data_IF_141206906931
#
_entry.id   IF_141206906931
#
_cell.length_a   1.000
_cell.length_b   1.000
_cell.length_c   1.000
_cell.angle_alpha   90.00
_cell.angle_beta   90.00
_cell.angle_gamma   90.00
#
_symmetry.space_group_name_H-M   'P 1'
#
loop_
_entity.id
_entity.type
_entity.pdbx_description
1 polymer ?
#
# COMPACT_ATOMS: atom_id res chain seq x y z
N UNK A 1 11.63 -9.26 -23.34
CA UNK A 1 10.70 -9.02 -22.36
C UNK A 1 10.23 -8.54 -21.71
N UNK A 2 9.56 -6.83 -21.65
CA UNK A 2 9.25 -6.26 -20.76
C UNK A 2 7.65 -6.08 -20.46
N UNK A 3 8.02 -7.41 -19.96
CA UNK A 3 6.58 -7.80 -18.62
C UNK A 3 5.50 -7.13 -18.01
N UNK A 4 5.95 -5.96 -17.77
CA UNK A 4 5.74 -4.64 -16.74
C UNK A 4 4.74 -4.30 -17.21
N UNK A 5 3.20 -4.24 -16.78
CA UNK A 5 2.47 -3.31 -16.64
C UNK A 5 2.34 -2.25 -16.21
N UNK A 6 2.49 -1.30 -17.04
CA UNK A 6 2.68 0.29 -16.38
C UNK A 6 1.72 0.79 -15.51
N UNK A 7 0.01 0.70 -15.72
CA UNK A 7 -0.65 1.25 -14.87
C UNK A 7 -0.47 0.73 -13.26
N UNK A 8 -0.07 -0.65 -13.92
CA UNK A 8 -0.04 -1.65 -11.87
C UNK A 8 1.38 -0.55 -11.19
N UNK A 9 2.13 -0.86 -12.44
CA UNK A 9 3.61 0.36 -11.57
C UNK A 9 2.61 1.46 -11.29
N UNK A 10 1.93 2.20 -11.67
CA UNK A 10 1.74 3.88 -11.79
C UNK A 10 0.76 3.73 -10.50
N UNK A 11 -0.36 2.64 -10.31
CA UNK A 11 -1.01 2.72 -8.52
C UNK A 11 -0.05 2.73 -7.89
N UNK A 12 0.99 1.32 -8.13
CA UNK A 12 1.92 1.09 -6.81
C UNK A 12 2.52 2.86 -6.49
N UNK A 13 3.24 3.30 -7.97
CA UNK A 13 3.61 4.59 -7.52
C UNK A 13 2.54 6.02 -6.95
N UNK A 14 1.41 5.70 -7.20
CA UNK A 14 0.52 6.79 -6.37
C UNK A 14 0.42 6.49 -5.04
N UNK A 15 0.03 5.38 -4.73
CA UNK A 15 0.11 4.56 -3.68
C UNK A 15 1.49 4.97 -2.57
N UNK A 16 2.38 4.54 -3.12
CA UNK A 16 3.37 5.09 -2.18
C UNK A 16 3.83 6.76 -2.31
N UNK A 17 3.47 7.14 -3.16
CA UNK A 17 3.78 9.17 -3.05
C UNK A 17 2.76 9.20 -2.27
N UNK A 18 1.47 8.97 -2.32
CA UNK A 18 0.53 9.45 -1.34
C UNK A 18 0.58 8.49 0.22
N UNK A 19 1.15 7.68 0.59
CA UNK A 19 1.60 7.32 1.81
C UNK A 19 2.65 8.06 2.59
N UNK A 20 3.51 8.11 1.75
CA UNK A 20 4.62 9.50 1.85
C UNK A 20 4.22 10.98 1.93
N UNK A 21 3.19 11.33 1.66
CA UNK A 21 2.56 12.48 1.95
C UNK A 21 1.41 12.83 2.98
N UNK A 22 0.34 11.68 3.34
CA UNK A 22 -0.10 11.92 4.19
C UNK A 22 1.00 11.35 5.47
N UNK A 23 1.85 10.96 5.55
CA UNK A 23 2.90 10.75 6.48
C UNK A 23 3.57 11.91 6.88
N UNK A 24 3.80 13.03 6.16
CA UNK A 24 4.73 13.90 5.88
C UNK A 24 3.53 15.51 6.26
N UNK A 25 2.82 15.65 5.78
CA UNK A 25 2.19 16.58 6.04
C UNK A 25 1.96 17.09 7.48
N UNK A 26 1.92 18.42 7.70
CA UNK A 26 1.91 18.72 9.23
C UNK A 26 0.72 17.81 10.28
N UNK A 27 1.20 17.88 11.22
CA UNK A 27 -0.24 17.53 12.69
C UNK A 27 -0.29 18.52 13.43
N UNK A 28 -1.08 18.69 14.01
CA UNK A 28 -1.54 19.78 15.12
C UNK A 28 -2.86 20.59 14.68
N UNK A 29 -3.70 19.96 13.83
CA UNK A 29 -4.96 20.75 13.42
C UNK A 29 -5.61 21.46 12.26
N UNK A 30 -4.12 22.00 11.84
CA UNK A 30 -3.83 22.74 11.09
C UNK A 30 -4.87 22.48 9.42
N UNK A 31 -5.02 21.75 9.14
CA UNK A 31 -5.42 21.32 8.12
C UNK A 31 -6.77 20.18 8.48
N UNK A 32 -7.92 20.15 7.16
CA UNK A 32 -8.88 19.59 7.40
C UNK A 32 -8.60 17.74 8.22
N UNK A 33 -9.93 17.26 8.55
CA UNK A 33 -10.04 15.87 8.92
C UNK A 33 -9.65 14.66 7.96
N UNK A 34 -10.07 15.43 6.62
CA UNK A 34 -9.95 14.72 5.34
C UNK A 34 -8.64 14.15 5.27
N UNK A 35 -7.95 15.13 5.54
CA UNK A 35 -6.24 15.19 5.54
C UNK A 35 -5.36 13.73 5.69
N UNK A 36 -6.18 13.49 7.17
CA UNK A 36 -5.53 12.12 7.99
C UNK A 36 -6.57 10.84 8.09
N UNK A 37 -5.75 9.82 8.45
CA UNK A 37 -6.88 8.34 9.20
C UNK A 37 -8.44 9.53 9.52
N UNK A 38 -9.57 8.50 8.94
CA UNK A 38 -10.71 9.19 9.72
C UNK A 38 -10.59 8.57 11.55
N UNK A 39 -10.24 7.62 11.92
CA UNK A 39 -9.81 7.10 12.68
C UNK A 39 -8.91 7.82 13.82
N UNK A 40 -8.10 8.91 13.34
CA UNK A 40 -6.98 9.66 13.90
C UNK A 40 -7.29 11.25 13.33
N UNK A 41 -8.60 11.58 13.93
CA UNK A 41 -8.57 12.85 12.84
C UNK A 41 -7.75 13.85 14.02
N UNK A 42 -7.71 15.41 13.28
CA UNK A 42 -7.06 16.76 14.23
C UNK A 42 -8.00 16.78 15.19
N UNK A 43 -7.24 17.41 16.24
CA UNK A 43 -6.05 18.20 16.28
C UNK A 43 -5.24 17.20 16.89
N UNK A 44 -5.96 16.32 17.92
CA UNK A 44 -4.96 15.19 18.51
C UNK A 44 -3.97 13.87 17.98
N UNK A 45 -4.81 13.73 16.65
CA UNK A 45 -4.74 12.47 15.81
C UNK A 45 -4.07 11.20 16.72
N UNK A 46 -4.97 10.64 17.88
CA UNK A 46 -5.37 9.95 18.68
C UNK A 46 -6.89 8.94 17.97
N UNK A 47 -6.20 7.64 18.27
CA UNK A 47 -7.37 6.36 17.87
C UNK A 47 -8.58 6.99 18.64
N UNK A 48 -9.75 7.13 17.86
CA UNK A 48 -10.98 6.99 17.66
C UNK A 48 -11.94 6.46 17.31
N UNK A 49 -12.68 5.55 18.34
CA UNK A 49 -13.56 4.68 17.56
C UNK A 49 -14.92 5.15 16.24
N UNK A 50 -14.47 6.39 15.27
CA UNK A 50 -15.01 6.83 14.43
C UNK A 50 -15.05 6.19 13.37
N UNK A 51 -16.80 5.90 12.34
CA UNK A 51 -16.77 5.42 11.03
C UNK A 51 -16.35 6.42 10.35
N UNK A 52 -15.87 5.62 8.93
CA UNK A 52 -15.60 6.71 7.49
C UNK A 52 -14.35 6.17 7.25
N UNK A 53 -14.09 6.76 6.34
CA UNK A 53 -12.48 6.78 5.43
C UNK A 53 -11.82 7.72 5.09
N UNK A 54 -11.19 8.20 4.82
CA UNK A 54 -10.74 9.11 3.86
C UNK A 54 -9.71 8.81 2.63
N UNK A 55 -9.37 9.71 1.76
CA UNK A 55 -8.17 9.23 0.74
C UNK A 55 -7.22 8.37 1.47
N UNK A 56 -6.55 8.66 2.62
CA UNK A 56 -5.48 8.00 3.17
C UNK A 56 -5.76 6.57 3.49
N UNK A 57 -6.63 6.76 3.99
CA UNK A 57 -7.01 5.27 4.00
C UNK A 57 -7.45 4.02 3.09
N UNK A 58 -7.79 5.06 1.79
CA UNK A 58 -7.73 3.92 0.57
C UNK A 58 -6.10 3.50 -0.35
N UNK A 59 -5.06 4.56 0.61
CA UNK A 59 -3.74 4.14 0.40
C UNK A 59 -3.07 3.02 0.10
N UNK A 60 -2.82 1.98 1.30
CA UNK A 60 -2.87 1.22 1.97
C UNK A 60 -3.45 0.04 0.78
N UNK A 61 -4.86 0.04 0.99
CA UNK A 61 -5.53 -1.41 -0.12
C UNK A 61 -5.14 -1.09 -1.51
N UNK A 62 -4.99 0.06 -1.82
CA UNK A 62 -4.16 0.06 -3.08
C UNK A 62 -2.71 -0.25 -3.79
N UNK A 63 -1.96 0.08 -2.40
CA UNK A 63 -0.84 -1.08 -2.32
C UNK A 63 -0.71 -2.56 -2.11
N UNK A 64 -1.28 -3.41 -1.54
CA UNK A 64 -1.81 -4.48 -1.42
C UNK A 64 -2.60 -5.18 -2.58
N UNK A 65 -3.90 -4.76 -3.14
CA UNK A 65 -4.19 -4.41 -4.45
C UNK A 65 -3.40 -4.51 -5.65
N UNK A 66 -2.29 -3.46 -5.90
CA UNK A 66 -1.38 -3.70 -6.72
C UNK A 66 -0.10 -4.88 -6.80
N UNK A 67 -0.07 -5.39 -5.14
CA UNK A 67 1.13 -6.12 -4.98
C UNK A 67 0.15 -7.60 -5.65
N UNK A 68 -0.72 -8.22 -4.89
CA UNK A 68 -1.66 -9.29 -5.39
C UNK A 68 -1.90 -9.12 -7.24
N UNK A 69 -1.91 -8.22 -7.65
CA UNK A 69 -1.95 -8.50 -8.83
C UNK A 69 -0.49 -8.65 -9.77
N UNK A 70 0.72 -8.28 -9.03
CA UNK A 70 1.81 -8.04 -9.64
C UNK A 70 2.18 -9.68 -9.31
N UNK A 71 1.63 -10.32 -8.68
CA UNK A 71 1.75 -11.93 -8.50
C UNK A 71 1.49 -13.04 -9.67
N UNK A 72 0.35 -13.21 -10.77
CA UNK A 72 0.51 -13.85 -11.26
C UNK A 72 1.57 -13.13 -13.00
N UNK A 73 1.38 -12.35 -12.90
CA UNK A 73 2.36 -11.22 -13.82
C UNK A 73 4.09 -12.08 -13.16
N UNK A 74 4.35 -12.18 -12.43
CA UNK A 74 5.63 -12.71 -11.69
C UNK A 74 5.87 -13.96 -11.67
N UNK A 75 4.97 -14.74 -11.69
CA UNK A 75 4.76 -16.50 -11.62
C UNK A 75 4.34 -16.90 -13.03
N UNK A 76 4.43 -16.46 -13.70
CA UNK A 76 4.21 -16.90 -15.31
C UNK A 76 4.87 -18.36 -15.77
N UNK A 77 6.79 -18.77 -15.19
CA UNK A 77 6.70 -20.09 -15.36
C UNK A 77 6.89 -20.43 -14.08
N UNK A 78 5.85 -20.56 -12.79
CA UNK A 78 5.56 -20.80 -12.09
C UNK A 78 6.33 -20.55 -10.79
N UNK A 79 5.91 -21.21 -9.49
CA UNK A 79 6.45 -20.68 -8.59
C UNK A 79 8.21 -21.14 -8.07
N UNK A 80 9.45 -20.11 -7.87
CA UNK A 80 10.66 -20.71 -7.54
C UNK A 80 10.66 -20.54 -5.57
N UNK A 81 10.73 -21.61 -4.95
CA UNK A 81 10.60 -21.46 -3.60
C UNK A 81 11.58 -20.95 -2.98
N UNK A 82 12.90 -20.69 -3.71
CA UNK A 82 14.18 -20.41 -3.00
C UNK A 82 14.06 -18.94 -3.14
N UNK A 83 13.76 -18.42 -4.12
CA UNK A 83 13.16 -16.77 -4.47
C UNK A 83 12.23 -16.13 -3.41
N UNK A 84 10.77 -17.11 -3.58
CA UNK A 84 10.11 -16.35 -2.78
C UNK A 84 10.17 -16.50 -1.23
N UNK A 85 11.22 -17.21 -0.60
CA UNK A 85 11.68 -17.27 0.46
C UNK A 85 12.97 -16.38 0.89
N UNK A 86 13.66 -16.32 -0.02
CA UNK A 86 14.68 -15.06 0.14
C UNK A 86 14.08 -13.95 0.15
N UNK A 87 13.51 -13.58 -0.79
CA UNK A 87 12.32 -12.76 -0.91
C UNK A 87 11.64 -11.93 0.88
N UNK A 88 10.93 -13.12 0.85
CA UNK A 88 10.45 -13.32 2.38
C UNK A 88 11.01 -12.75 3.45
N UNK A 89 12.51 -13.20 3.99
CA UNK A 89 13.37 -13.54 4.74
C UNK A 89 13.94 -11.91 4.41
N UNK A 90 14.61 -11.53 3.97
CA UNK A 90 14.71 -10.28 3.15
C UNK A 90 13.69 -8.81 3.27
N UNK A 91 12.31 -9.17 2.99
CA UNK A 91 11.51 -8.03 3.50
C UNK A 91 11.22 -7.93 5.07
N UNK A 92 11.18 -9.38 5.99
CA UNK A 92 11.20 -9.20 7.57
C UNK A 92 12.19 -8.39 7.87
N UNK A 93 13.47 -9.17 7.74
CA UNK A 93 14.98 -8.38 7.80
C UNK A 93 14.66 -6.38 7.83
N UNK A 94 14.40 -6.35 6.92
CA UNK A 94 13.95 -4.66 6.29
C UNK A 94 13.07 -4.41 7.15
N UNK A 95 11.96 -5.26 7.43
CA UNK A 95 10.52 -3.95 8.05
C UNK A 95 11.30 -3.79 9.47
N UNK A 96 12.04 -5.21 9.99
CA UNK A 96 12.47 -5.03 11.45
C UNK A 96 14.15 -3.85 11.54
N UNK A 97 14.89 -3.62 10.95
CA UNK A 97 15.97 -3.01 10.50
C UNK A 97 15.89 -1.32 10.50
N UNK A 98 14.56 -1.26 9.24
CA UNK A 98 14.42 0.00 8.53
C UNK A 98 13.66 0.46 10.08
N UNK A 99 13.15 0.16 11.17
CA UNK A 99 12.02 0.63 12.13
C UNK A 99 12.93 0.48 12.72
N UNK A 100 14.08 -0.13 13.44
CA UNK A 100 15.09 0.51 14.35
C UNK A 100 15.92 1.61 13.62
N UNK A 101 16.50 1.72 12.73
CA UNK A 101 16.87 2.97 11.92
C UNK A 101 16.59 4.27 11.78
N UNK A 102 15.09 4.50 12.21
CA UNK A 102 14.48 5.87 12.37
C UNK A 102 15.28 6.87 13.42
N UNK A 103 15.59 7.84 12.83
CA UNK A 103 16.30 8.52 13.96
C UNK A 103 15.78 9.64 15.12
N UNK A 104 14.48 9.12 15.23
CA UNK A 104 13.67 9.37 16.80
C UNK A 104 13.74 8.24 17.38
N UNK A 105 13.91 7.16 17.06
CA UNK A 105 15.00 6.10 18.33
C UNK A 105 15.94 6.71 18.84
N UNK A 106 16.55 7.39 18.57
CA UNK A 106 18.17 8.17 18.76
C UNK A 106 17.89 9.59 19.71
N UNK A 107 16.77 10.35 19.94
CA UNK A 107 16.45 11.41 20.46
C UNK A 107 16.99 11.53 22.06
N UNK A 108 17.79 10.38 22.61
CA UNK A 108 17.87 10.43 23.77
C UNK A 108 19.81 10.48 24.14
N UNK A 109 20.42 10.86 22.61
CA UNK A 109 21.65 10.61 22.27
C UNK A 109 21.74 12.20 21.90
N UNK A 110 22.94 13.08 22.27
CA UNK A 110 23.36 14.51 21.75
C UNK A 110 23.91 14.40 20.31
N UNK A 111 23.71 15.73 20.33
CA UNK A 111 24.16 16.57 19.06
C UNK A 111 23.30 15.87 17.06
N UNK A 112 24.38 15.38 16.83
CA UNK A 112 24.34 14.92 15.29
C UNK A 112 24.38 13.74 15.04
N UNK A 113 24.38 13.18 16.24
CA UNK A 113 24.69 11.01 16.28
C UNK A 113 23.31 10.40 15.75
N UNK A 114 22.05 10.99 16.44
CA UNK A 114 21.22 10.58 15.74
C UNK A 114 20.54 10.45 13.88
N UNK A 115 21.39 11.39 13.42
CA UNK A 115 20.95 11.32 11.92
C UNK A 115 22.02 10.87 11.22
N UNK A 116 22.91 10.60 11.78
CA UNK A 116 24.49 9.82 11.46
C UNK A 116 24.02 8.69 11.40
N UNK A 117 23.27 7.71 12.47
CA UNK A 117 22.95 6.54 12.65
C UNK A 117 21.83 6.25 11.49
N UNK A 118 20.85 7.04 11.23
CA UNK A 118 19.62 6.73 9.96
C UNK A 118 20.32 6.93 9.15
N UNK A 119 21.43 7.50 8.63
CA UNK A 119 22.20 7.71 7.29
C UNK A 119 23.07 6.58 6.89
N UNK A 120 23.97 6.04 7.66
CA UNK A 120 24.45 4.72 7.95
C UNK A 120 23.64 3.41 7.83
N UNK A 121 22.33 3.54 8.23
CA UNK A 121 21.49 2.78 8.63
C UNK A 121 20.12 2.52 6.62
N UNK A 122 20.81 3.84 6.48
CA UNK A 122 20.42 4.16 4.77
C UNK A 122 21.12 3.42 3.82
N UNK A 123 22.16 3.70 4.44
CA UNK A 123 23.23 3.02 3.19
C UNK A 123 23.90 1.76 3.35
N UNK A 124 23.34 0.97 4.71
CA UNK A 124 23.50 -0.27 4.89
C UNK A 124 22.11 -0.88 3.97
N UNK A 125 21.10 -0.38 3.79
CA UNK A 125 19.87 -1.07 3.09
C UNK A 125 20.09 -1.06 1.69
N UNK A 126 20.73 0.36 1.49
CA UNK A 126 21.14 0.63 -0.28
C UNK A 126 22.35 -0.49 -0.57
N UNK A 127 23.19 -0.62 0.13
CA UNK A 127 24.47 -1.82 -0.10
C UNK A 127 23.73 -3.18 0.23
N UNK A 128 22.43 -3.17 0.68
CA UNK A 128 22.22 -4.89 0.86
C UNK A 128 21.05 -4.92 -0.68
N UNK A 129 20.31 -4.16 -0.65
CA UNK A 129 19.26 -4.37 -1.68
C UNK A 129 19.52 -3.22 -3.17
N UNK A 130 20.29 -2.16 -3.53
CA UNK A 130 20.62 -1.57 -4.01
C UNK A 130 21.37 -1.69 -5.32
N UNK A 131 22.48 -3.15 -5.06
CA UNK A 131 23.43 -3.29 -5.43
C UNK A 131 23.56 -4.86 -5.82
N UNK A 132 23.68 -5.33 -7.08
CA UNK A 132 24.13 -6.71 -7.38
C UNK A 132 25.57 -7.18 -7.02
N UNK A 133 26.74 -6.39 -6.49
CA UNK A 133 27.67 -6.83 -6.54
C UNK A 133 27.19 -7.65 -4.68
N UNK A 134 27.57 -9.11 -4.66
CA UNK A 134 27.37 -9.54 -3.44
C UNK A 134 28.41 -9.77 -2.04
N UNK A 135 29.51 -8.52 -2.83
CA UNK A 135 30.42 -8.25 -1.42
C UNK A 135 30.20 -7.03 -0.41
N UNK A 136 29.82 -6.11 -1.59
CA UNK A 136 28.86 -5.13 -1.07
C UNK A 136 27.52 -5.33 -0.05
N UNK A 137 26.68 -5.92 -0.55
CA UNK A 137 25.93 -6.62 -0.03
C UNK A 137 26.46 -7.38 1.63
N UNK A 138 27.43 -8.50 1.46
CA UNK A 138 27.82 -8.53 2.80
C UNK A 138 28.57 -7.61 3.58
N UNK A 139 29.16 -6.43 3.01
CA UNK A 139 29.42 -5.08 3.68
C UNK A 139 28.36 -5.07 4.61
N UNK A 140 27.18 -4.24 3.48
CA UNK A 140 25.72 -4.11 4.06
C UNK A 140 25.37 -4.59 5.26
N UNK A 141 25.13 -5.89 5.37
CA UNK A 141 24.75 -6.84 6.44
C UNK A 141 26.01 -6.85 7.39
N UNK A 142 26.51 -6.59 7.39
CA UNK A 142 27.83 -6.60 8.82
C UNK A 142 28.07 -5.48 9.08
N UNK A 143 28.42 -4.29 8.77
CA UNK A 143 27.27 -3.11 9.12
C UNK A 143 26.09 -2.79 9.94
N UNK A 144 25.48 -3.35 9.39
CA UNK A 144 23.77 -3.27 9.63
C UNK A 144 23.77 -4.10 11.31
N UNK A 145 24.37 -5.28 11.17
CA UNK A 145 24.66 -6.49 12.00
C UNK A 145 25.38 -5.40 13.25
N UNK A 146 26.76 -4.83 12.65
CA UNK A 146 27.07 -3.99 14.25
C UNK A 146 26.57 -3.02 14.48
N UNK A 147 25.60 -2.00 14.00
CA UNK A 147 24.36 -1.46 14.33
C UNK A 147 23.51 -2.08 15.29
N UNK A 148 23.07 -3.27 14.99
CA UNK A 148 21.99 -3.93 15.62
C UNK A 148 22.33 -4.62 17.07
N UNK A 149 24.04 -4.56 17.46
CA UNK A 149 24.52 -5.46 18.40
C UNK A 149 24.60 -4.05 19.33
N UNK A 150 24.70 -2.93 18.68
CA UNK A 150 25.99 -2.03 19.54
C UNK A 150 25.12 -0.62 19.77
N UNK A 151 24.39 -0.59 18.86
CA UNK A 151 23.58 1.00 18.81
C UNK A 151 22.34 1.07 19.76
N UNK A 152 22.40 1.54 20.63
CA UNK A 152 21.45 2.16 21.77
C UNK A 152 20.31 2.46 21.07
N UNK A 153 18.97 1.19 20.44
CA UNK A 153 17.96 1.94 19.88
C UNK A 153 16.68 2.23 20.54
N UNK A 154 16.32 2.44 21.61
CA UNK A 154 15.75 2.93 22.59
C UNK A 154 15.87 3.54 23.81
N UNK A 155 15.27 3.88 24.66
CA UNK A 155 15.73 4.74 26.34
C UNK A 155 16.61 3.63 27.17
N UNK A 156 15.97 1.66 26.47
CA UNK A 156 16.13 0.59 27.21
C UNK A 156 17.49 0.50 26.60
N UNK A 157 18.13 0.54 26.00
CA UNK A 157 19.33 0.55 24.82
C UNK A 157 19.41 -0.88 23.90
N UNK A 158 18.55 -1.45 23.93
CA UNK A 158 17.87 -2.52 23.38
C UNK A 158 17.61 -3.22 21.80
N UNK A 159 18.08 -3.68 21.00
CA UNK A 159 17.13 -4.00 19.74
C UNK A 159 16.10 -5.01 20.59
N UNK A 160 14.87 -4.96 19.46
CA UNK A 160 13.63 -6.10 19.88
C UNK A 160 13.24 -6.40 18.46
N UNK A 161 13.25 -7.47 18.53
CA UNK A 161 12.56 -8.79 17.08
C UNK A 161 11.58 -8.19 17.17
N UNK A 162 10.12 -7.49 17.60
CA UNK A 162 9.22 -7.20 17.67
C UNK A 162 8.44 -6.10 17.10
N UNK A 163 9.70 -4.94 17.50
CA UNK A 163 9.39 -4.13 16.95
C UNK A 163 10.21 -4.07 15.28
N UNK A 164 9.11 -3.63 14.41
CA UNK A 164 8.84 -3.73 13.46
C UNK A 164 8.18 -2.88 12.25
N UNK A 165 8.30 -2.47 10.82
CA UNK A 165 7.58 -1.50 10.12
C UNK A 165 6.15 -2.52 9.66
N UNK A 166 5.40 -1.76 10.25
CA UNK A 166 4.10 -2.71 9.99
C UNK A 166 3.56 -2.81 8.56
N UNK A 167 3.53 -2.08 8.20
CA UNK A 167 3.22 -2.02 6.15
C UNK A 167 4.37 -3.09 5.82
N UNK A 168 5.69 -3.15 5.73
CA UNK A 168 6.72 -4.07 5.26
C UNK A 168 6.57 -5.08 5.74
N UNK A 169 6.10 -5.20 6.77
CA UNK A 169 5.61 -7.15 7.94
C UNK A 169 4.33 -7.69 6.78
N UNK A 170 3.56 -6.57 6.35
CA UNK A 170 2.41 -7.01 6.37
C UNK A 170 2.83 -7.58 4.59
N UNK A 171 3.17 -6.42 4.10
CA UNK A 171 3.67 -6.97 2.61
C UNK A 171 4.74 -8.54 2.48
N UNK A 172 5.53 -8.86 3.28
CA UNK A 172 6.43 -9.79 3.44
C UNK A 172 5.34 -10.88 3.36
N UNK A 173 4.11 -11.42 4.50
CA UNK A 173 3.46 -12.11 4.95
C UNK A 173 2.48 -11.78 3.70
N UNK A 174 1.59 -11.07 3.37
CA UNK A 174 0.73 -11.38 2.19
C UNK A 174 1.66 -11.46 1.10
N UNK A 175 2.68 -11.45 0.93
CA UNK A 175 3.34 -11.62 -0.45
C UNK A 175 3.98 -12.99 -0.86
N UNK A 176 4.60 -13.79 0.54
CA UNK A 176 4.17 -15.06 0.36
C UNK A 176 3.36 -15.75 0.47
N UNK A 177 2.33 -15.78 1.64
CA UNK A 177 0.81 -15.98 1.34
C UNK A 177 -0.02 -15.97 0.17
N UNK A 178 0.08 -14.99 -0.49
CA UNK A 178 -0.23 -14.80 -1.95
C UNK A 178 0.56 -16.06 -2.89
N UNK A 179 1.65 -15.92 -2.79
CA UNK A 179 2.49 -16.77 -3.90
C UNK A 179 1.92 -18.00 -3.82
N UNK A 180 1.80 -18.66 -2.46
CA UNK A 180 1.34 -19.71 -2.42
C UNK A 180 0.30 -20.16 -2.63
N UNK A 181 -0.58 -19.47 -2.31
CA UNK A 181 -2.09 -19.54 -2.63
C UNK A 181 -1.98 -19.29 -4.05
N UNK A 182 -1.87 -18.61 -4.89
CA UNK A 182 -1.80 -18.42 -6.50
C UNK A 182 -1.23 -19.65 -6.94
N UNK A 183 0.10 -20.00 -6.27
CA UNK A 183 0.61 -21.66 -7.17
C UNK A 183 -0.39 -22.31 -7.22
N UNK A 184 -1.34 -22.58 -5.40
CA UNK A 184 -1.50 -24.17 -6.15
C UNK A 184 -3.25 -23.67 -6.12
N UNK A 185 -3.47 -22.81 -6.74
CA UNK A 185 -5.23 -22.70 -6.78
C UNK A 185 -4.92 -22.08 -8.42
N UNK A 186 -3.63 -22.37 -9.30
CA UNK A 186 -3.53 -21.88 -10.38
C UNK A 186 -4.47 -22.01 -11.28
N UNK A 187 -4.99 -22.99 -11.60
CA UNK A 187 -5.77 -23.77 -11.91
C UNK A 187 -7.30 -23.76 -11.99
N UNK A 188 -7.64 -23.73 -10.46
CA UNK A 188 -9.09 -23.51 -9.50
C UNK A 188 -9.41 -22.48 -9.19
N UNK A 189 -9.36 -21.38 -10.20
CA UNK A 189 -9.54 -19.84 -9.50
C UNK A 189 -10.88 -19.52 -8.62
N UNK A 190 -11.64 -20.17 -8.49
CA UNK A 190 -12.74 -20.76 -7.42
C UNK A 190 -12.28 -20.83 -5.75
N UNK A 191 -11.36 -21.80 -6.12
CA UNK A 191 -10.91 -22.26 -4.49
C UNK A 191 -10.75 -20.44 -3.63
N UNK A 192 -9.77 -19.59 -4.43
CA UNK A 192 -9.28 -18.50 -3.82
C UNK A 192 -10.88 -18.07 -3.37
N UNK A 193 -11.44 -17.49 -4.15
CA UNK A 193 -13.11 -16.78 -3.57
C UNK A 193 -13.73 -18.07 -2.45
N UNK A 194 -13.86 -18.87 -2.68
CA UNK A 194 -14.01 -19.70 -1.39
C UNK A 194 -13.46 -20.27 0.37
N UNK A 195 -12.17 -19.50 -0.39
CA UNK A 195 -11.13 -19.90 1.10
C UNK A 195 -11.52 -18.38 2.08
N UNK A 196 -11.78 -17.42 0.74
CA UNK A 196 -12.49 -16.14 2.22
C UNK A 196 -13.50 -16.20 2.95
N UNK A 197 -14.28 -17.41 2.82
CA UNK A 197 -15.54 -17.89 3.64
C UNK A 197 -15.12 -18.26 4.86
N UNK A 198 -14.10 -19.19 5.20
CA UNK A 198 -13.56 -19.94 6.50
C UNK A 198 -12.83 -18.36 6.97
N UNK A 199 -11.93 -17.75 6.09
CA UNK A 199 -11.01 -16.86 6.99
C UNK A 199 -12.38 -15.73 7.63
N UNK A 200 -13.34 -15.39 6.58
CA UNK A 200 -14.18 -14.11 7.27
C UNK A 200 -14.86 -14.98 8.92
N UNK A 201 -14.82 -16.23 8.56
CA UNK A 201 -15.70 -16.87 10.28
C UNK A 201 -13.80 -16.82 10.93
N UNK A 202 -12.91 -17.22 10.88
CA UNK A 202 -11.37 -16.99 11.59
C UNK A 202 -11.64 -15.41 11.99
N UNK A 203 -11.68 -14.67 11.53
CA UNK A 203 -11.37 -13.27 11.74
C UNK A 203 -13.11 -12.43 12.47
N UNK A 204 -13.99 -13.01 12.63
CA UNK A 204 -15.33 -12.56 13.42
C UNK A 204 -14.97 -13.47 14.49
N UNK A 205 -15.11 -14.48 14.80
CA UNK A 205 -14.65 -15.82 15.59
C UNK A 205 -13.80 -15.35 16.98
N UNK A 206 -12.68 -14.33 16.35
CA UNK A 206 -11.55 -13.66 17.71
C UNK A 206 -12.18 -13.00 18.00
N UNK A 207 -13.12 -12.33 17.73
CA UNK A 207 -13.99 -11.04 18.89
C UNK A 207 -14.97 -11.36 19.35
N UNK A 208 -15.22 -13.04 19.51
CA UNK A 208 -15.57 -14.16 20.86
C UNK A 208 -14.87 -14.64 21.54
N UNK A 209 -15.49 -13.88 22.92
CA UNK A 209 -14.63 -14.71 24.00
C UNK A 209 -14.50 -16.30 24.16
N UNK A 210 -13.31 -17.02 24.73
CA UNK A 210 -13.07 -18.05 24.58
C UNK A 210 -13.57 -19.17 23.20
N UNK A 211 -13.63 -18.54 21.89
CA UNK A 211 -13.98 -19.15 20.90
C UNK A 211 -12.22 -19.51 20.62
N UNK A 212 -12.80 -20.89 19.84
CA UNK A 212 -11.26 -21.49 19.69
C UNK A 212 -10.24 -20.57 18.61
N UNK A 213 -10.91 -19.49 17.96
CA UNK A 213 -10.65 -18.65 16.99
C UNK A 213 -9.74 -17.11 17.78
N UNK A 214 -10.16 -17.31 18.74
CA UNK A 214 -9.36 -16.11 19.35
C UNK A 214 -7.76 -17.09 19.68
N UNK A 215 -7.92 -17.90 20.38
CA UNK A 215 -6.46 -18.65 20.32
C UNK A 215 -5.67 -19.01 19.21
N UNK A 216 -5.86 -18.39 17.76
CA UNK A 216 -5.17 -18.32 16.73
C UNK A 216 -4.40 -17.01 16.48
N UNK A 217 -4.96 -15.94 17.55
CA UNK A 217 -4.61 -15.00 17.10
C UNK A 217 -3.80 -14.03 18.66
N UNK A 218 -3.82 -15.38 19.17
CA UNK A 218 -2.93 -15.09 21.09
C UNK A 218 -1.36 -14.66 20.59
N UNK A 219 -0.59 -14.05 21.02
CA UNK A 219 1.02 -13.87 20.69
C UNK A 219 1.76 -15.28 21.03
N UNK A 220 1.90 -15.19 20.30
CA UNK A 220 3.31 -16.56 20.05
C UNK A 220 4.70 -16.43 19.84
N UNK A 221 5.46 -17.03 19.90
CA UNK A 221 6.93 -17.51 20.19
C UNK A 221 7.56 -16.90 18.46
N UNK A 222 6.77 -17.01 17.16
CA UNK A 222 7.40 -16.60 15.63
C UNK A 222 5.73 -14.99 15.19
N UNK A 223 5.58 -14.27 16.10
CA UNK A 223 4.81 -13.61 15.50
C UNK A 223 5.42 -12.13 14.73
N UNK A 224 6.73 -12.25 15.43
CA UNK A 224 7.59 -10.88 14.65
C UNK A 224 7.47 -11.36 12.95
N UNK A 225 7.58 -12.77 13.14
CA UNK A 225 7.82 -13.39 11.56
C UNK A 225 6.61 -13.26 10.98
N UNK A 226 4.95 -13.76 11.53
CA UNK A 226 4.15 -14.31 10.64
C UNK A 226 2.83 -13.69 11.53
N UNK A 227 2.33 -12.55 11.12
CA UNK A 227 0.93 -12.24 11.86
C UNK A 227 -0.40 -12.25 11.36
N UNK A 228 -0.86 -13.34 12.72
CA UNK A 228 -1.85 -14.01 11.92
C UNK A 228 -3.54 -12.99 11.53
N UNK A 229 -3.15 -12.03 12.29
CA UNK A 229 -4.11 -10.77 12.22
C UNK A 229 -3.63 -10.08 10.55
N UNK A 230 -2.74 -10.30 10.08
CA UNK A 230 -2.65 -9.61 8.35
C UNK A 230 -3.37 -10.40 7.63
N UNK A 231 -3.95 -12.13 7.66
CA UNK A 231 -4.60 -12.65 6.72
C UNK A 231 -5.53 -11.94 7.04
N UNK A 232 -6.62 -11.06 7.35
CA UNK A 232 -7.50 -9.81 6.75
C UNK A 232 -7.02 -9.23 5.72
N UNK A 233 -6.03 -8.69 4.83
CA UNK A 233 -5.84 -8.06 4.00
C UNK A 233 -5.63 -9.69 2.77
N UNK A 234 -5.97 -10.81 2.72
CA UNK A 234 -6.21 -11.38 1.49
C UNK A 234 -7.61 -10.86 0.95
N UNK A 235 -8.74 -10.44 1.57
CA UNK A 235 -9.79 -9.73 1.46
C UNK A 235 -9.28 -8.93 -0.13
N UNK A 236 -8.16 -7.98 0.09
CA UNK A 236 -7.48 -7.11 -1.10
C UNK A 236 -6.75 -8.11 -1.74
N UNK A 237 -6.08 -8.83 -1.68
CA UNK A 237 -4.63 -9.57 -2.05
C UNK A 237 -5.27 -10.80 -3.55
N UNK A 238 -6.69 -11.17 -2.77
CA UNK A 238 -7.02 -12.31 -3.89
C UNK A 238 -7.79 -11.62 -5.05
N UNK A 239 -8.30 -10.31 -4.63
CA UNK A 239 -9.22 -9.72 -5.94
C UNK A 239 -8.13 -8.92 -6.68
N UNK A 240 -6.72 -8.86 -6.49
CA UNK A 240 -5.65 -8.18 -6.83
C UNK A 240 -5.16 -8.94 -7.66
N UNK A 241 -5.00 -10.72 -7.38
CA UNK A 241 -4.66 -11.39 -7.99
C UNK A 241 -5.48 -11.96 -9.38
N UNK A 242 -7.08 -11.68 -9.45
CA UNK A 242 -7.71 -11.79 -10.31
C UNK A 242 -7.50 -10.87 -11.15
N UNK A 243 -7.18 -9.47 -11.20
CA UNK A 243 -6.83 -8.04 -12.17
C UNK A 243 -5.79 -8.56 -12.78
N UNK A 244 -4.73 -9.14 -11.86
CA UNK A 244 -3.39 -9.89 -12.70
C UNK A 244 -3.75 -10.92 -13.28
N UNK A 245 -3.93 -11.83 -13.53
CA UNK A 245 -4.54 -13.06 -14.45
C UNK A 245 -5.34 -11.95 -15.71
N UNK A 246 -6.53 -11.12 -15.15
CA UNK A 246 -6.77 -10.43 -16.43
C UNK A 246 -6.12 -9.77 -17.18
N UNK A 247 -4.91 -9.21 -17.05
CA UNK A 247 -4.26 -7.84 -17.32
C UNK A 247 -3.29 -8.98 -18.39
N UNK A 248 -2.50 -10.32 -17.69
CA UNK A 248 -1.89 -11.75 -18.67
C UNK A 248 -2.69 -11.71 -19.83
N UNK A 249 -4.24 -11.68 -20.06
CA UNK A 249 -4.76 -11.89 -20.97
C UNK A 249 -5.11 -10.66 -22.09
N UNK A 250 -4.85 -9.50 -21.52
CA UNK A 250 -4.77 -7.96 -22.08
C UNK A 250 -4.75 -8.28 -23.60
N UNK A 251 -3.37 -8.92 -24.35
CA UNK A 251 -3.17 -8.98 -25.47
C UNK A 251 -4.62 -10.13 -26.47
N UNK A 252 -4.77 -10.88 -25.80
CA UNK A 252 -5.98 -11.64 -26.03
C UNK A 252 -7.09 -11.26 -26.53
N UNK A 253 -7.53 -10.56 -25.04
CA UNK A 253 -9.06 -9.82 -24.85
C UNK A 253 -8.90 -8.53 -25.59
N UNK A 254 -7.82 -7.95 -25.73
CA UNK A 254 -8.11 -6.29 -26.79
C UNK A 254 -7.30 -6.57 -27.90
N UNK A 255 -7.68 -7.72 -28.79
CA UNK A 255 -6.98 -8.17 -29.79
C UNK A 255 -7.62 -6.94 -30.91
N UNK A 256 -8.82 -6.64 -31.07
CA UNK A 256 -9.35 -5.52 -31.96
C UNK A 256 -10.26 -4.42 -31.65
N UNK A 257 -9.91 -3.96 -30.50
CA UNK A 257 -10.18 -3.21 -29.40
C UNK A 257 -9.34 -1.93 -29.91
N UNK A 258 -9.93 -0.46 -30.34
CA UNK A 258 -9.28 0.75 -30.83
C UNK A 258 -9.40 1.50 -29.41
N UNK A 259 -7.96 2.36 -29.44
CA UNK A 259 -8.16 3.01 -28.05
C UNK A 259 -8.87 4.42 -28.83
N UNK A 260 -9.98 4.68 -27.71
CA UNK A 260 -10.98 5.82 -27.82
C UNK A 260 -11.28 6.47 -27.07
N UNK A 261 -11.71 7.85 -27.49
CA UNK A 261 -11.96 9.11 -26.23
C UNK A 261 -12.82 8.79 -25.50
N UNK A 262 -13.75 7.86 -25.47
CA UNK A 262 -14.48 7.30 -24.85
C UNK A 262 -14.06 6.52 -23.42
N UNK A 263 -12.87 6.31 -23.51
CA UNK A 263 -12.24 5.60 -22.41
C UNK A 263 -11.64 6.48 -21.63
N UNK A 264 -11.52 7.72 -22.01
CA UNK A 264 -10.87 8.86 -21.16
C UNK A 264 -11.87 9.32 -20.36
N UNK A 265 -13.41 9.48 -20.86
CA UNK A 265 -14.38 9.83 -20.49
C UNK A 265 -14.38 9.08 -19.26
N UNK A 266 -14.62 7.71 -19.39
CA UNK A 266 -15.06 6.73 -18.88
C UNK A 266 -13.80 6.33 -17.58
N UNK A 267 -12.79 6.62 -17.82
CA UNK A 267 -12.15 6.75 -16.51
C UNK A 267 -11.89 7.67 -15.49
N UNK A 268 -12.30 9.05 -16.38
CA UNK A 268 -12.72 9.83 -15.35
C UNK A 268 -14.37 10.11 -14.53
N UNK A 269 -15.51 9.33 -15.08
CA UNK A 269 -16.23 8.21 -14.28
C UNK A 269 -16.16 7.67 -13.11
N UNK A 270 -14.83 6.59 -13.55
CA UNK A 270 -14.85 5.56 -12.19
C UNK A 270 -13.93 6.87 -11.35
N UNK A 271 -13.22 7.73 -11.84
CA UNK A 271 -12.47 8.22 -10.74
C UNK A 271 -13.15 9.20 -9.99
N UNK A 272 -14.08 9.83 -10.72
CA UNK A 272 -15.02 11.15 -9.65
C UNK A 272 -15.94 9.52 -8.94
N UNK A 273 -15.88 8.44 -9.68
CA UNK A 273 -16.85 7.63 -8.45
C UNK A 273 -16.28 7.19 -7.27
N UNK A 274 -14.96 7.29 -7.00
CA UNK A 274 -14.50 6.78 -5.77
C UNK A 274 -14.27 7.94 -5.11
N UNK A 275 -13.79 9.15 -5.88
CA UNK A 275 -13.87 10.58 -4.81
C UNK A 275 -15.08 10.61 -4.09
N UNK A 276 -16.12 10.65 -5.15
CA UNK A 276 -17.56 10.49 -4.44
C UNK A 276 -17.83 9.61 -2.81
N UNK A 277 -17.04 8.29 -3.48
CA UNK A 277 -17.38 7.24 -2.42
C UNK A 277 -16.80 7.94 -0.77
N UNK A 278 -14.87 8.27 -0.92
CA UNK A 278 -14.41 8.85 0.07
C UNK A 278 -15.24 9.73 0.55
N UNK A 279 -15.22 10.51 -0.25
CA UNK A 279 -16.21 12.09 0.24
C UNK A 279 -17.52 11.88 1.17
N UNK A 280 -18.31 10.92 0.58
CA UNK A 280 -19.81 10.33 1.05
C UNK A 280 -19.55 9.50 2.29
N UNK A 281 -18.70 8.41 2.51
CA UNK A 281 -18.10 7.99 3.38
C UNK A 281 -17.66 8.39 4.93
N UNK A 282 -17.01 9.67 4.53
CA UNK A 282 -16.37 10.11 5.34
C UNK A 282 -17.28 11.34 5.89
N UNK A 283 -17.98 11.85 4.92
CA UNK A 283 -19.47 12.16 6.17
C UNK A 283 -20.48 12.29 6.29
N UNK A 284 -20.60 10.50 6.15
CA UNK A 284 -21.53 9.84 6.71
C UNK A 284 -23.12 9.67 5.99
N UNK A 285 -22.75 9.96 4.75
CA UNK A 285 -24.01 10.64 3.55
C UNK A 285 -24.59 8.58 2.61
N UNK A 286 -24.47 8.17 3.80
CA UNK A 286 -24.70 6.46 3.44
C UNK A 286 -25.55 6.22 2.06
N UNK A 287 -26.76 6.59 2.63
CA UNK A 287 -28.60 6.37 1.46
C UNK A 287 -28.09 7.34 0.32
N UNK A 288 -27.72 8.18 0.06
CA UNK A 288 -26.88 9.26 -1.10
C UNK A 288 -25.84 8.38 -1.49
N UNK A 289 -24.80 7.81 -0.89
CA UNK A 289 -23.64 7.38 -1.28
C UNK A 289 -23.77 6.08 -2.15
N UNK A 290 -25.09 5.16 -1.79
CA UNK A 290 -25.21 3.95 -2.20
C UNK A 290 -26.13 4.15 -3.81
N UNK A 291 -27.21 5.35 -3.58
CA UNK A 291 -28.13 5.24 -4.47
C UNK A 291 -27.35 6.44 -5.83
N UNK A 292 -26.06 7.10 -5.68
CA UNK A 292 -25.39 7.34 -6.78
C UNK A 292 -24.48 6.67 -7.11
N UNK A 293 -24.05 5.58 -6.20
CA UNK A 293 -22.70 4.82 -6.68
C UNK A 293 -23.51 3.88 -7.83
N UNK A 294 -24.93 3.43 -7.19
CA UNK A 294 -25.68 2.79 -8.26
C UNK A 294 -26.27 3.20 -9.44
N UNK A 295 -26.23 4.10 -9.33
CA UNK A 295 -26.72 5.05 -10.53
C UNK A 295 -25.19 5.47 -11.74
N UNK A 296 -24.08 5.51 -10.57
CA UNK A 296 -23.02 5.89 -11.46
C UNK A 296 -22.29 4.61 -11.86
N UNK A 297 -22.87 3.47 -11.16
CA UNK A 297 -22.01 2.58 -11.71
C UNK A 297 -22.91 1.85 -12.59
N UNK A 298 -24.13 2.09 -13.25
CA UNK A 298 -25.14 1.79 -14.40
C UNK A 298 -24.68 2.85 -15.21
N UNK A 299 -24.25 3.51 -15.23
CA UNK A 299 -24.20 4.47 -16.19
C UNK A 299 -22.65 4.23 -16.89
N UNK A 300 -21.62 3.98 -16.21
CA UNK A 300 -20.51 3.35 -16.27
C UNK A 300 -20.61 2.11 -17.35
N UNK A 301 -21.27 1.43 -16.56
CA UNK A 301 -21.28 -0.11 -17.36
C UNK A 301 -22.41 0.44 -18.69
N UNK A 302 -23.61 1.08 -18.91
CA UNK A 302 -23.94 1.22 -20.04
C UNK A 302 -23.05 1.82 -21.14
N UNK A 303 -22.58 2.90 -20.66
CA UNK A 303 -21.24 3.01 -21.59
C UNK A 303 -20.60 2.55 -22.39
N UNK A 304 -19.90 1.87 -21.22
CA UNK A 304 -18.64 0.38 -21.58
C UNK A 304 -19.32 -0.20 -22.36
N UNK A 305 -20.67 -0.73 -22.41
CA UNK A 305 -21.55 -1.36 -23.39
C UNK A 305 -21.82 -1.14 -24.72
N UNK A 306 -22.19 0.15 -24.57
CA UNK A 306 -22.27 0.82 -25.91
C UNK A 306 -21.24 1.24 -26.50
N UNK A 307 -19.91 2.13 -26.43
CA UNK A 307 -18.99 2.52 -26.69
C UNK A 307 -17.43 1.83 -26.54
N UNK A 308 -17.53 0.46 -25.86
CA UNK A 308 -16.35 -0.20 -25.66
C UNK A 308 -16.20 -1.19 -25.26
N UNK A 309 -17.34 -2.32 -25.94
CA UNK A 309 -17.82 -3.38 -25.59
C UNK A 309 -16.83 -4.39 -26.05
N UNK A 310 -15.75 -4.10 -27.45
CA UNK A 310 -15.09 -5.01 -27.62
C UNK A 310 -13.82 -5.47 -26.55
N UNK A 311 -13.56 -3.98 -25.55
CA UNK A 311 -12.61 -4.16 -24.50
C UNK A 311 -12.90 -5.10 -23.13
N UNK A 312 -12.56 -6.34 -23.60
CA UNK A 312 -12.95 -6.80 -22.77
C UNK A 312 -12.42 -7.41 -21.02
N UNK A 313 -11.02 -7.01 -21.27
CA UNK A 313 -10.48 -6.42 -19.93
C UNK A 313 -11.01 -5.34 -18.91
N UNK A 314 -11.54 -4.01 -20.00
CA UNK A 314 -12.20 -2.97 -19.20
C UNK A 314 -13.17 -3.58 -18.53
N UNK A 315 -14.10 -4.40 -19.24
CA UNK A 315 -15.48 -4.49 -18.93
C UNK A 315 -15.18 -5.28 -17.61
N UNK A 316 -14.22 -6.22 -17.11
CA UNK A 316 -13.90 -7.44 -16.09
C UNK A 316 -13.69 -6.20 -14.65
N UNK A 317 -12.67 -5.23 -15.41
CA UNK A 317 -12.23 -4.67 -13.98
C UNK A 317 -13.41 -3.81 -13.76
N UNK A 318 -14.32 -2.71 -14.38
CA UNK A 318 -15.58 -2.22 -14.04
C UNK A 318 -16.24 -2.80 -12.90
N UNK A 319 -16.77 -4.37 -14.17
CA UNK A 319 -18.03 -4.95 -13.35
C UNK A 319 -17.18 -5.87 -12.26
N UNK A 320 -16.10 -6.12 -11.60
CA UNK A 320 -15.59 -6.72 -10.48
C UNK A 320 -15.35 -5.25 -9.34
N UNK A 321 -14.68 -4.29 -9.94
CA UNK A 321 -14.95 -3.27 -9.49
C UNK A 321 -16.01 -2.71 -8.77
N UNK A 322 -17.05 -2.82 -9.59
CA UNK A 322 -18.01 -2.35 -9.39
C UNK A 322 -19.56 -3.16 -8.39
N UNK A 323 -19.06 -4.60 -8.62
CA UNK A 323 -19.37 -5.90 -7.50
C UNK A 323 -18.95 -5.72 -6.17
N UNK A 324 -17.46 -4.97 -5.92
CA UNK A 324 -17.03 -5.17 -5.01
C UNK A 324 -17.64 -3.88 -4.81
N UNK A 325 -17.23 -2.88 -4.96
CA UNK A 325 -17.95 -1.46 -4.18
C UNK A 325 -19.31 -1.85 -3.30
N UNK A 326 -19.94 -2.02 -4.24
CA UNK A 326 -21.46 -2.03 -3.82
C UNK A 326 -21.48 -3.26 -3.01
N UNK A 327 -21.38 -4.07 -3.09
CA UNK A 327 -21.55 -5.30 -1.66
C UNK A 327 -20.79 -4.90 -0.36
N UNK A 328 -19.33 -4.08 -0.43
CA UNK A 328 -18.71 -3.45 0.75
C UNK A 328 -20.00 -2.19 0.98
N UNK A 329 -20.58 -1.50 0.64
CA UNK A 329 -21.67 -0.47 0.67
C UNK A 329 -23.17 -1.13 1.49
N UNK A 330 -23.48 -2.31 1.05
CA UNK A 330 -24.23 -3.08 1.80
C UNK A 330 -23.44 -3.62 2.80
N UNK A 331 -22.73 -4.20 3.10
CA UNK A 331 -21.83 -4.30 4.06
C UNK A 331 -21.69 -3.37 5.35
N UNK A 332 -21.49 -2.12 4.73
CA UNK A 332 -21.25 -0.98 5.27
C UNK A 332 -22.54 -0.82 6.34
N UNK A 333 -23.41 -0.45 6.16
CA UNK A 333 -24.78 -0.94 6.85
C UNK A 333 -25.08 -1.70 8.16
N UNK A 334 -24.67 -3.10 7.60
CA UNK A 334 -24.59 -4.26 8.60
C UNK A 334 -23.77 -4.04 9.95
N UNK A 335 -22.59 -3.48 9.46
CA UNK A 335 -21.29 -3.74 10.65
C UNK A 335 -20.92 -1.72 11.58
N UNK A 336 -22.31 -1.19 11.05
CA UNK A 336 -22.44 -0.04 11.62
C UNK A 336 -21.58 1.23 11.39
N UNK A 337 -21.14 0.67 10.11
CA UNK A 337 -19.71 2.21 9.68
C UNK A 337 -18.66 1.20 8.82
N UNK A 338 -17.89 2.41 7.99
CA UNK A 338 -16.54 1.22 7.40
C UNK A 338 -15.89 2.15 8.39
N UNK A 339 -14.49 0.89 8.52
CA UNK A 339 -13.71 1.35 9.80
C UNK A 339 -12.64 0.73 8.72
N UNK A 340 -11.17 1.37 9.18
CA UNK A 340 -9.69 0.74 8.80
C UNK A 340 -9.23 0.06 9.86
N UNK A 341 -9.17 0.76 11.32
CA UNK A 341 -8.16 -0.22 12.57
C UNK A 341 -9.17 -1.16 12.76
N UNK A 342 -10.16 -1.10 13.15
CA UNK A 342 -10.81 -1.99 13.61
C UNK A 342 -11.50 -2.52 12.30
N UNK A 343 -10.87 -3.41 11.42
CA UNK A 343 -11.07 -3.73 9.79
C UNK A 343 -12.33 -3.91 9.57
N UNK A 344 -12.96 -3.20 8.87
CA UNK A 344 -14.69 -3.94 8.65
C UNK A 344 -14.38 -4.67 7.46
N UNK A 345 -15.40 -5.82 6.96
CA UNK A 345 -15.86 -6.33 5.96
C UNK A 345 -16.06 -4.83 4.35
N UNK A 346 -17.06 -3.98 4.84
CA UNK A 346 -17.14 -2.94 3.83
C UNK A 346 -15.68 -2.09 3.72
N UNK A 347 -14.76 -2.27 4.41
CA UNK A 347 -13.65 -1.86 4.46
C UNK A 347 -12.91 -2.66 2.72
N UNK A 348 -12.56 -3.40 3.44
CA UNK A 348 -12.32 -4.42 2.62
C UNK A 348 -13.02 -4.31 0.98
N UNK A 349 -13.93 -4.66 0.78
CA UNK A 349 -14.79 -4.44 -0.55
C UNK A 349 -14.82 -2.94 -0.93
N UNK A 350 -15.31 -1.88 -0.38
CA UNK A 350 -14.82 -0.25 -0.92
C UNK A 350 -13.84 -0.59 -1.31
N UNK A 351 -12.86 -0.90 -1.26
CA UNK A 351 -11.27 -0.24 -0.63
C UNK A 351 -10.76 -1.18 -2.30
N UNK A 352 -11.13 -2.63 -2.20
CA UNK A 352 -10.92 -3.48 -3.19
C UNK A 352 -12.00 -3.29 -4.67
N UNK A 353 -12.96 -2.88 -4.37
CA UNK A 353 -14.34 -2.03 -5.25
C UNK A 353 -13.09 -0.61 -5.95
N UNK A 354 -12.84 0.64 -5.06
CA UNK A 354 -11.87 1.53 -5.57
C UNK A 354 -10.59 0.96 -6.36
N UNK A 355 -9.70 0.20 -6.11
CA UNK A 355 -8.69 -0.43 -6.64
C UNK A 355 -9.02 -0.55 -7.75
N UNK A 356 -10.39 -1.92 -8.33
CA UNK A 356 -10.16 -2.03 -9.32
C UNK A 356 -11.10 -0.81 -10.39
N UNK A 357 -11.53 0.21 -10.22
CA UNK A 357 -12.09 1.04 -10.72
C UNK A 357 -10.79 2.12 -11.08
N UNK A 358 -9.92 2.36 -10.57
CA UNK A 358 -8.62 2.94 -10.34
C UNK A 358 -7.74 2.00 -11.48
N UNK A 359 -7.39 0.92 -11.08
CA UNK A 359 -6.84 0.58 -12.22
C UNK A 359 -7.15 0.52 -13.42
N UNK A 360 -8.52 0.43 -13.52
CA UNK A 360 -9.06 0.75 -15.48
C UNK A 360 -8.73 2.58 -15.35
N UNK A 361 -8.91 3.39 -14.64
CA UNK A 361 -8.24 5.19 -15.12
C UNK A 361 -7.10 4.73 -15.23
N UNK A 362 -5.89 4.61 -14.54
CA UNK A 362 -4.40 4.26 -14.46
C UNK A 362 -4.23 3.68 -16.05
N UNK A 363 -4.97 2.80 -16.20
CA UNK A 363 -4.68 1.98 -17.68
C UNK A 363 -4.79 3.21 -18.86
N UNK A 364 -6.08 4.26 -18.73
CA UNK A 364 -6.53 5.12 -19.53
C UNK A 364 -5.48 6.26 -19.36
N UNK A 365 -4.99 7.05 -18.49
CA UNK A 365 -4.16 7.92 -17.77
C UNK A 365 -2.26 8.12 -18.21
N UNK A 366 -2.44 7.76 -19.62
CA UNK A 366 -1.08 7.49 -20.10
C UNK A 366 -0.35 8.91 -19.69
N UNK A 367 -0.21 9.96 -19.36
CA UNK A 367 0.84 10.54 -19.03
C UNK A 367 1.10 10.68 -17.22
N UNK A 368 -0.02 10.26 -16.71
CA UNK A 368 0.08 10.34 -15.11
C UNK A 368 1.11 9.26 -14.88
N UNK A 369 0.24 8.00 -15.57
CA UNK A 369 0.92 6.64 -15.38
C UNK A 369 2.34 6.55 -15.68
N UNK A 370 2.84 7.57 -16.96
CA UNK A 370 4.09 7.46 -17.55
C UNK A 370 5.29 8.17 -16.05
N UNK A 371 4.53 8.75 -15.22
CA UNK A 371 5.11 10.02 -14.47
C UNK A 371 5.69 8.51 -12.79
N UNK A 372 4.02 8.21 -12.60
CA UNK A 372 4.66 7.34 -11.55
C UNK A 372 4.79 5.99 -11.77
N UNK A 373 4.39 5.57 -12.65
CA UNK A 373 5.40 4.13 -12.76
C UNK A 373 7.00 3.80 -12.36
N UNK A 374 7.67 4.69 -12.94
CA UNK A 374 9.15 4.65 -12.44
C UNK A 374 9.43 4.44 -10.98
N UNK A 375 8.50 5.60 -10.05
CA UNK A 375 8.35 5.57 -8.77
C UNK A 375 7.66 3.89 -8.13
N UNK A 376 6.80 3.50 -8.61
CA UNK A 376 6.25 2.37 -8.68
C UNK A 376 6.85 0.66 -8.70
N UNK A 377 7.87 1.20 -9.72
CA UNK A 377 8.67 0.21 -9.78
C UNK A 377 9.97 0.00 -8.97
N UNK A 378 10.26 1.06 -7.71
CA UNK A 378 11.26 0.77 -7.00
C UNK A 378 10.94 1.53 -5.57
N UNK A 379 9.48 0.58 -5.30
CA UNK A 379 8.19 0.86 -4.08
C UNK A 379 9.30 1.33 -2.91
N UNK A 380 10.13 0.40 -2.69
CA UNK A 380 10.82 0.27 -1.23
C UNK A 380 12.42 1.47 -0.75
N UNK A 381 12.79 1.54 -2.41
CA UNK A 381 13.37 2.91 -1.93
C UNK A 381 12.60 4.60 -1.61
N UNK A 382 11.54 4.53 -2.38
CA UNK A 382 10.12 5.80 -2.12
C UNK A 382 9.85 4.97 -0.53
N UNK A 383 9.66 4.32 -0.33
CA UNK A 383 9.11 4.14 1.23
C UNK A 383 10.34 4.68 2.10
N UNK A 384 11.38 4.26 1.90
CA UNK A 384 12.91 4.39 3.14
C UNK A 384 13.43 6.15 2.74
N UNK A 385 13.22 6.65 1.32
CA UNK A 385 13.76 7.76 1.37
C UNK A 385 13.17 8.94 2.92
N UNK A 386 11.85 8.95 3.47
CA UNK A 386 11.43 10.12 3.68
C UNK A 386 12.26 9.76 5.23
N UNK A 387 12.05 8.71 5.67
CA UNK A 387 12.28 8.23 7.47
C UNK A 387 13.66 8.17 7.77
N UNK A 388 14.66 7.95 6.65
CA UNK A 388 16.02 8.03 7.28
C UNK A 388 17.03 8.13 6.25
N UNK A 389 16.61 8.73 5.27
CA UNK A 389 17.41 9.47 4.51
C UNK A 389 17.02 11.08 4.19
N UNK A 390 16.09 11.57 4.13
CA UNK A 390 15.53 13.00 3.54
C UNK A 390 15.15 13.94 5.05
N UNK A 391 14.77 13.27 5.80
CA UNK A 391 14.25 14.06 7.47
C UNK A 391 15.65 14.48 8.11
N UNK A 392 16.63 12.88 8.21
CA UNK A 392 18.03 12.97 9.04
C UNK A 392 18.73 13.82 8.00
N UNK A 393 18.70 14.04 6.87
CA UNK A 393 19.77 14.78 5.80
C UNK A 393 19.40 16.54 5.99
N UNK A 394 17.66 16.60 6.09
CA UNK A 394 17.09 18.39 6.58
C UNK A 394 18.17 18.39 7.81
N UNK A 395 17.81 17.83 8.66
CA UNK A 395 17.95 18.11 10.27
C UNK A 395 19.63 18.08 10.71
N UNK A 396 20.38 16.99 9.99
CA UNK A 396 21.54 17.33 9.78
C UNK A 396 22.22 18.15 8.93
N UNK A 397 21.77 19.00 8.48
CA UNK A 397 21.94 20.38 7.50
C UNK A 397 21.62 21.56 7.81
N UNK A 398 21.33 21.41 8.68
CA UNK A 398 20.55 22.60 9.86
C UNK A 398 19.46 23.23 9.55
N UNK A 399 18.39 22.62 8.31
CA UNK A 399 17.19 22.98 8.27
C UNK A 399 16.38 22.53 8.64
N UNK A 400 16.08 21.98 9.69
CA UNK A 400 15.28 21.14 10.63
C UNK A 400 14.25 22.42 11.09
N UNK A 401 14.54 22.83 11.71
CA UNK A 401 13.84 24.38 12.51
C UNK A 401 13.12 24.92 11.00
N UNK A 402 13.89 25.04 10.24
CA UNK A 402 12.70 25.74 8.93
C UNK A 402 11.53 24.70 8.52
N UNK A 403 12.10 23.60 8.38
CA UNK A 403 10.72 22.36 8.28
C UNK A 403 9.68 22.55 9.25
N UNK A 404 10.32 22.46 10.38
CA UNK A 404 9.42 22.11 11.34
C UNK A 404 8.63 23.54 11.83
N UNK A 405 9.67 24.72 10.99
CA UNK A 405 7.98 25.60 10.97
C UNK A 405 7.22 26.39 9.76
N UNK A 406 7.23 24.82 8.75
CA UNK A 406 6.02 25.12 8.08
C UNK A 406 4.65 24.35 8.38
N UNK A 407 4.63 24.62 9.41
CA UNK A 407 3.03 24.38 10.32
C UNK A 407 2.32 25.12 10.67
N UNK A 408 2.64 26.85 10.16
CA UNK A 408 1.20 27.86 10.90
C UNK A 408 -0.03 27.86 10.36
N UNK A 409 0.01 27.48 8.98
CA UNK A 409 -0.73 28.23 7.58
C UNK A 409 -1.61 26.50 7.54
N UNK A 410 -2.91 26.25 7.02
CA UNK A 410 -3.02 24.90 5.80
C UNK A 410 -2.30 25.13 4.73
N UNK A 411 -1.83 25.93 4.22
CA UNK A 411 -0.93 25.92 2.87
C UNK A 411 0.37 25.48 3.44
N UNK A 412 1.01 26.40 4.37
CA UNK A 412 2.19 25.24 4.92
C UNK A 412 2.50 24.05 5.53
N UNK A 413 1.07 23.78 5.95
CA UNK A 413 0.80 22.05 6.13
C UNK A 413 1.04 21.13 5.09
N UNK A 414 0.37 21.97 4.05
CA UNK A 414 0.93 21.20 2.77
C UNK A 414 2.08 21.14 2.14
N UNK A 415 2.83 22.28 1.64
CA UNK A 415 4.61 22.49 1.94
C UNK A 415 5.42 21.43 2.58
N UNK A 416 4.93 21.09 4.04
CA UNK A 416 5.96 20.66 4.82
C UNK A 416 5.67 19.10 4.26
N UNK A 417 4.42 18.54 3.51
CA UNK A 417 4.56 17.65 3.25
C UNK A 417 4.92 17.32 1.71
N UNK A 418 4.99 18.44 1.12
CA UNK A 418 5.07 18.31 -0.53
C UNK A 418 6.94 18.27 -0.58
N UNK A 419 7.38 18.94 0.36
CA UNK A 419 9.19 19.20 1.01
C UNK A 419 9.96 17.64 0.94
N UNK A 420 9.35 16.62 1.70
CA UNK A 420 9.70 15.38 1.42
C UNK A 420 8.81 14.60 0.46
N UNK A 421 7.82 14.83 -0.35
CA UNK A 421 7.14 13.93 -1.27
C UNK A 421 7.92 14.30 -2.18
N UNK A 422 8.35 15.48 -2.65
CA UNK A 422 8.77 15.44 -4.43
C UNK A 422 10.26 14.95 -4.35
N UNK A 423 10.96 15.27 -3.84
CA UNK A 423 12.07 14.57 -3.37
C UNK A 423 12.85 13.36 -3.37
N UNK A 424 11.51 12.35 -2.62
CA UNK A 424 11.30 11.01 -2.70
C UNK A 424 10.89 10.37 -4.28
N UNK A 425 9.82 11.38 -4.40
CA UNK A 425 9.67 10.66 -6.33
C UNK A 425 11.11 11.18 -6.74
N UNK A 426 11.44 12.40 -6.95
CA UNK A 426 12.22 12.61 -7.76
C UNK A 426 13.84 11.75 -7.74
N UNK A 427 14.21 11.27 -6.58
CA UNK A 427 15.14 10.08 -6.46
C UNK A 427 15.10 8.79 -6.94
N UNK A 428 13.55 8.94 -6.25
CA UNK A 428 13.11 7.29 -6.82
C UNK A 428 13.42 7.00 -7.96
N UNK A 429 12.26 8.30 -8.97
CA UNK A 429 12.39 8.22 -10.55
C UNK A 429 13.61 7.93 -10.97
N UNK A 430 14.72 9.03 -10.54
CA UNK A 430 16.01 8.74 -11.14
C UNK A 430 16.62 7.56 -10.63
N UNK A 431 16.67 7.10 -9.38
CA UNK A 431 17.02 5.57 -9.48
C UNK A 431 16.78 4.65 -10.34
N UNK A 432 15.00 4.49 -10.27
CA UNK A 432 14.77 3.37 -11.75
C UNK A 432 15.16 3.95 -12.78
N UNK A 433 15.74 5.31 -13.83
CA UNK A 433 16.08 5.44 -14.62
C UNK A 433 17.54 4.94 -14.93
N UNK A 434 18.32 5.31 -13.83
CA UNK A 434 19.60 4.16 -13.75
C UNK A 434 19.97 3.41 -13.29
N UNK A 435 18.64 2.48 -12.95
CA UNK A 435 18.44 0.91 -12.96
C UNK A 435 19.20 1.04 -11.84
N UNK A 436 18.84 1.29 -11.03
CA UNK A 436 19.42 1.09 -9.41
C UNK A 436 18.05 0.78 -8.91
N UNK A 437 17.43 -0.31 -8.79
CA UNK A 437 16.40 -1.14 -7.85
C UNK A 437 16.80 -1.81 -6.97
N UNK A 438 15.74 -1.30 -5.62
CA UNK A 438 15.47 -2.60 -4.37
C UNK A 438 14.93 -3.46 -4.92
N UNK A 439 15.41 -4.38 -4.65
CA UNK A 439 14.69 -5.64 -4.93
C UNK A 439 14.88 -6.44 -3.87
N UNK A 440 13.60 -6.95 -3.04
CA UNK A 440 13.37 -8.28 -2.59
C UNK A 440 13.45 -9.52 -3.03
#
# INVERSE_FOLDING_TARGET
>A
MDTRNKALDAIRGYAIIAMVFSGSIAYGGILPGWMYHAQSPPPKHEWVDLPGITWVDLVFPLFLFAMGAAIPLSMQKGMDWKKQLKRYILLVFFAIFFEHSKYTNFYHLDNQVPYLIALIGFACLFLIMGTKNIWYQFIGIGVAFLLMLFVPFDKQGHFELHRSDIIILVLANMGLLAAILYHYTREQHVIRLLLLVPLYGLITGRFLDESWNQYIYEPYFADWLIEFDFLKYLFIVIPGIYAGEWLLKKPEWNKDASNSISKIGLAWLCTGLVVWNIIALYQRWLMSNLFISLAGIAIIIAWQNMFNKENKLDQRLILAGSYLLISGLFFEAFEGGIKKDDTTLSYFFVTGGMSFLLLYAFDQFTLLSKVLAPIGQNPLLAYVLPGIFLLPLIDFSGLGEWYDALTETPFQGILHGLAIVLPTALLTALATKYRIFWKS
#
